data_IF_690977859834
#
_entry.id   IF_690977859834
#
_cell.length_a   1.000
_cell.length_b   1.000
_cell.length_c   1.000
_cell.angle_alpha   90.00
_cell.angle_beta   90.00
_cell.angle_gamma   90.00
#
_symmetry.space_group_name_H-M   'P 1'
#
loop_
_entity.id
_entity.type
_entity.pdbx_description
1 polymer ?
#
# COMPACT_ATOMS: atom_id res chain seq x y z
N UNK A 1 -14.26 25.10 49.66
CA UNK A 1 -13.70 26.12 49.27
C UNK A 1 -12.20 26.33 48.25
N UNK A 2 -11.02 26.39 49.16
CA UNK A 2 -9.53 25.85 49.21
C UNK A 2 -8.98 25.05 48.73
N UNK A 3 -10.34 23.50 49.51
CA UNK A 3 -10.44 22.46 49.39
C UNK A 3 -10.09 21.59 47.75
N UNK A 4 -11.56 22.67 47.67
CA UNK A 4 -11.59 21.73 46.08
C UNK A 4 -11.17 22.26 44.83
N UNK A 5 -9.89 23.22 44.94
CA UNK A 5 -8.81 23.31 44.09
C UNK A 5 -7.70 22.83 44.11
N UNK A 6 -7.32 22.09 45.36
CA UNK A 6 -6.16 21.15 45.67
C UNK A 6 -6.82 19.90 45.48
N UNK A 7 -7.87 19.28 45.32
CA UNK A 7 -8.38 17.98 44.78
C UNK A 7 -8.32 17.95 43.44
N UNK A 8 -9.01 19.07 42.41
CA UNK A 8 -8.80 19.57 41.34
C UNK A 8 -7.43 19.36 40.75
N UNK A 9 -5.67 20.02 41.32
CA UNK A 9 -4.96 20.21 40.71
C UNK A 9 -4.64 19.03 41.12
N UNK A 10 -4.51 18.00 42.07
CA UNK A 10 -4.08 16.49 42.34
C UNK A 10 -4.87 15.67 41.34
N UNK A 11 -5.57 16.02 40.81
CA UNK A 11 -6.45 14.80 39.71
C UNK A 11 -5.97 15.29 38.42
N UNK A 12 -5.75 16.26 38.00
CA UNK A 12 -4.91 16.74 36.73
C UNK A 12 -3.50 16.15 36.55
N UNK A 13 -3.07 16.20 37.45
CA UNK A 13 -1.82 15.27 37.80
C UNK A 13 -1.38 14.44 37.83
N UNK A 14 -2.08 13.41 38.19
CA UNK A 14 -2.97 12.24 38.41
C UNK A 14 -3.67 11.41 36.58
N UNK A 15 -3.95 12.31 35.95
CA UNK A 15 -4.11 12.34 34.89
C UNK A 15 -3.12 12.53 33.68
N UNK A 16 -2.02 13.45 33.86
CA UNK A 16 -0.80 13.25 33.06
C UNK A 16 0.15 11.93 33.46
N UNK A 17 -0.17 11.59 34.62
CA UNK A 17 0.93 10.79 35.14
C UNK A 17 0.46 9.36 34.64
N UNK A 18 -1.05 9.35 34.27
CA UNK A 18 -1.54 7.77 33.67
C UNK A 18 -1.52 8.07 32.23
N UNK A 19 -1.42 9.10 31.37
CA UNK A 19 -0.94 9.50 30.06
C UNK A 19 0.14 9.17 29.67
N UNK A 20 1.09 9.57 30.63
CA UNK A 20 2.76 9.17 30.57
C UNK A 20 3.29 8.19 30.39
N UNK A 21 2.60 6.57 31.50
CA UNK A 21 2.82 5.56 31.61
C UNK A 21 2.25 4.59 30.39
N UNK A 22 1.32 5.53 30.15
CA UNK A 22 0.39 4.47 28.80
C UNK A 22 1.20 4.90 27.54
N UNK A 23 1.87 6.16 27.46
CA UNK A 23 2.83 6.64 26.39
C UNK A 23 4.26 5.41 26.26
N UNK A 24 4.34 5.61 27.43
CA UNK A 24 5.81 4.87 27.56
C UNK A 24 5.29 3.24 27.10
N UNK A 25 4.50 2.72 27.92
CA UNK A 25 3.78 1.11 27.68
C UNK A 25 3.91 0.92 25.83
N UNK A 26 2.86 1.74 25.08
CA UNK A 26 2.87 1.78 23.78
C UNK A 26 4.43 1.70 23.06
N UNK A 27 4.76 2.89 23.70
CA UNK A 27 6.65 2.20 23.01
C UNK A 27 7.33 1.19 23.04
N UNK A 28 7.00 0.89 24.20
CA UNK A 28 7.75 -0.31 24.84
C UNK A 28 7.22 -1.74 23.91
N UNK A 29 5.91 -1.87 24.01
CA UNK A 29 5.22 -2.72 22.88
C UNK A 29 5.31 -2.46 21.59
N UNK A 30 5.48 -1.70 20.75
CA UNK A 30 5.79 -1.39 19.64
C UNK A 30 7.08 -1.88 19.18
N UNK A 31 8.55 -1.51 20.13
CA UNK A 31 9.41 -2.08 20.15
C UNK A 31 10.23 -3.33 20.34
N UNK A 32 8.81 -3.99 21.12
CA UNK A 32 8.57 -5.56 21.61
C UNK A 32 8.36 -6.36 20.35
N UNK A 33 7.62 -5.65 19.29
CA UNK A 33 6.75 -6.43 17.98
C UNK A 33 8.25 -6.24 16.92
N UNK A 34 8.56 -5.22 16.98
CA UNK A 34 9.81 -4.88 16.15
C UNK A 34 10.66 -6.01 16.24
N UNK A 35 11.34 -6.22 17.61
CA UNK A 35 12.25 -7.37 17.56
C UNK A 35 11.79 -8.68 17.17
N UNK A 36 10.57 -9.08 17.81
CA UNK A 36 10.58 -10.50 17.66
C UNK A 36 9.76 -10.87 16.04
N UNK A 37 9.82 -9.65 15.25
CA UNK A 37 9.38 -9.85 13.48
C UNK A 37 10.98 -10.17 13.11
N UNK A 38 11.82 -9.69 13.39
CA UNK A 38 13.16 -9.97 12.99
C UNK A 38 13.97 -11.56 12.75
N UNK A 39 13.38 -11.73 13.52
CA UNK A 39 13.48 -13.50 14.26
C UNK A 39 12.98 -14.07 12.90
N UNK A 40 11.73 -13.99 12.13
CA UNK A 40 11.30 -14.84 11.29
C UNK A 40 11.66 -14.64 9.83
N UNK A 41 12.90 -13.38 9.27
CA UNK A 41 13.44 -13.97 8.50
C UNK A 41 15.13 -14.97 8.14
N UNK A 42 14.97 -15.24 9.25
CA UNK A 42 16.50 -15.95 8.90
C UNK A 42 16.56 -17.70 8.04
N UNK A 43 15.38 -18.03 8.16
CA UNK A 43 15.02 -19.20 7.41
C UNK A 43 15.25 -19.22 5.72
N UNK A 44 15.26 -18.48 4.96
CA UNK A 44 15.36 -18.25 3.49
C UNK A 44 16.68 -18.76 2.93
N UNK A 45 17.50 -19.47 2.92
CA UNK A 45 18.44 -19.75 1.81
C UNK A 45 19.15 -20.98 1.82
N UNK A 46 18.56 -21.35 0.62
CA UNK A 46 18.91 -22.71 -0.16
C UNK A 46 18.54 -22.47 -1.45
N UNK A 47 19.46 -22.27 -2.36
CA UNK A 47 19.95 -23.43 -2.92
C UNK A 47 19.41 -24.91 -3.35
N UNK A 48 19.19 -25.07 -4.64
CA UNK A 48 18.83 -24.67 -5.82
C UNK A 48 18.00 -25.03 -6.89
N UNK A 49 18.39 -24.93 -8.35
CA UNK A 49 19.49 -25.19 -9.65
C UNK A 49 18.46 -25.19 -10.85
N UNK A 50 19.15 -25.19 -11.40
CA UNK A 50 18.76 -25.38 -12.88
C UNK A 50 17.91 -25.85 -13.97
N UNK A 51 16.81 -25.66 -14.63
CA UNK A 51 16.32 -25.90 -15.58
C UNK A 51 15.80 -24.92 -16.76
N UNK A 52 16.11 -25.76 -18.03
CA UNK A 52 15.35 -24.99 -19.03
C UNK A 52 14.16 -25.79 -19.53
N UNK A 53 13.26 -25.33 -19.97
CA UNK A 53 12.52 -25.02 -21.44
C UNK A 53 10.85 -24.28 -21.28
N UNK A 54 10.95 -23.60 -21.84
CA UNK A 54 9.90 -23.33 -22.58
C UNK A 54 8.42 -23.93 -22.35
N UNK A 55 7.28 -23.25 -22.39
CA UNK A 55 5.76 -23.12 -22.48
C UNK A 55 5.10 -21.89 -22.33
N UNK A 56 3.84 -22.18 -23.51
CA UNK A 56 3.32 -20.69 -23.56
C UNK A 56 1.68 -21.78 -23.30
N UNK A 57 1.75 -21.67 -22.44
CA UNK A 57 0.56 -21.66 -21.81
C UNK A 57 0.07 -21.68 -20.11
N UNK A 58 -1.07 -21.02 -20.31
CA UNK A 58 -2.05 -21.16 -18.67
C UNK A 58 -1.15 -20.96 -17.55
N UNK A 59 -0.62 -20.02 -16.98
CA UNK A 59 -1.02 -19.44 -15.54
C UNK A 59 -1.01 -17.78 -15.83
N UNK A 60 -2.31 -17.62 -15.42
CA UNK A 60 -3.13 -16.21 -15.45
C UNK A 60 -2.07 -15.59 -14.26
N UNK A 61 -2.63 -16.65 -13.40
CA UNK A 61 -3.03 -16.08 -11.72
C UNK A 61 -0.97 -15.80 -11.02
N UNK A 62 -0.14 -16.58 -11.72
CA UNK A 62 1.35 -16.50 -11.23
C UNK A 62 1.63 -15.08 -11.36
N UNK A 63 0.88 -14.75 -12.49
CA UNK A 63 1.86 -12.92 -13.21
C UNK A 63 0.79 -11.97 -12.09
N UNK A 64 0.02 -12.14 -11.33
CA UNK A 64 -0.62 -11.57 -10.10
C UNK A 64 0.49 -11.06 -8.95
N UNK A 65 1.23 -12.05 -8.96
CA UNK A 65 2.36 -12.16 -7.65
C UNK A 65 3.54 -11.46 -7.97
N UNK A 66 3.85 -11.10 -9.49
CA UNK A 66 4.85 -10.21 -9.78
C UNK A 66 4.66 -8.75 -9.46
N UNK A 67 5.39 -8.46 -8.05
CA UNK A 67 5.42 -6.95 -7.96
C UNK A 67 6.09 -6.37 -9.12
N UNK A 68 5.62 -5.72 -9.87
CA UNK A 68 5.48 -4.49 -10.55
C UNK A 68 6.82 -3.62 -10.44
N UNK A 69 7.80 -3.17 -10.28
CA UNK A 69 8.45 -2.49 -9.61
C UNK A 69 8.87 -1.25 -10.77
N UNK A 70 8.11 -0.15 -11.29
CA UNK A 70 8.22 0.46 -11.90
C UNK A 70 9.48 1.56 -11.68
N UNK A 71 10.55 2.01 -12.12
CA UNK A 71 11.57 3.19 -12.12
C UNK A 71 11.30 4.29 -12.74
N UNK A 72 11.71 5.25 -12.18
CA UNK A 72 12.04 6.64 -12.74
C UNK A 72 10.41 6.95 -12.71
N UNK A 73 9.40 6.94 -12.50
CA UNK A 73 7.94 7.46 -12.73
C UNK A 73 7.32 7.30 -11.51
N UNK A 74 8.16 7.92 -10.87
CA UNK A 74 7.33 8.09 -9.04
C UNK A 74 6.35 8.89 -9.07
N UNK A 75 6.83 10.58 -9.31
CA UNK A 75 5.76 11.82 -9.46
C UNK A 75 4.44 11.31 -9.84
N UNK A 76 4.61 10.60 -11.33
CA UNK A 76 3.50 10.28 -12.00
C UNK A 76 2.66 9.27 -11.43
N UNK A 77 3.10 8.13 -10.67
CA UNK A 77 3.00 7.54 -9.80
C UNK A 77 2.12 7.95 -9.05
N UNK A 78 3.03 8.84 -7.94
CA UNK A 78 2.22 9.78 -6.79
C UNK A 78 0.93 10.54 -6.96
N UNK A 79 1.16 11.36 -8.40
CA UNK A 79 -0.40 12.40 -8.95
C UNK A 79 -1.61 11.09 -8.99
N UNK A 80 -1.47 10.06 -9.98
CA UNK A 80 -2.17 9.30 -10.01
C UNK A 80 -2.99 9.00 -8.63
N UNK A 81 -1.90 8.26 -7.79
CA UNK A 81 -2.58 7.84 -6.37
C UNK A 81 -3.35 9.18 -5.61
N UNK A 82 -2.65 10.06 -5.46
CA UNK A 82 -3.41 11.11 -4.62
C UNK A 82 -4.46 12.24 -5.53
N UNK A 83 -4.64 11.46 -7.01
CA UNK A 83 -5.77 12.07 -7.45
C UNK A 83 -6.72 10.81 -7.52
N UNK A 84 -6.71 9.81 -7.58
CA UNK A 84 -7.57 8.46 -7.48
C UNK A 84 -8.29 8.26 -6.05
N UNK A 85 -7.77 8.53 -4.90
CA UNK A 85 -7.98 7.98 -3.53
C UNK A 85 -8.42 9.78 -3.00
N UNK A 86 -8.59 10.94 -3.32
CA UNK A 86 -9.10 12.34 -3.05
C UNK A 86 -10.62 12.09 -2.93
N UNK A 87 -11.47 12.82 -1.52
CA UNK A 87 -12.47 12.62 -1.19
C UNK A 87 -13.45 12.63 -2.60
N UNK A 88 -14.37 11.67 -2.47
CA UNK A 88 -15.30 11.99 -3.40
C UNK A 88 -16.20 12.75 -3.63
N UNK A 89 -16.42 13.40 -5.04
CA UNK A 89 -16.98 14.57 -5.41
C UNK A 89 -18.72 14.03 -5.58
N UNK A 90 -19.20 13.18 -6.04
CA UNK A 90 -20.61 12.72 -6.43
C UNK A 90 -20.12 12.40 -7.57
N UNK A 91 -19.28 12.22 -8.38
CA UNK A 91 -19.13 12.62 -9.76
C UNK A 91 -17.83 11.42 -10.28
N UNK A 92 -18.26 10.83 -11.39
CA UNK A 92 -17.07 9.85 -11.96
C UNK A 92 -15.82 10.58 -12.53
N UNK A 93 -14.87 10.22 -11.63
CA UNK A 93 -13.30 10.68 -12.10
C UNK A 93 -12.79 9.67 -13.40
N UNK A 94 -12.43 10.83 -14.66
CA UNK A 94 -11.78 10.12 -15.48
C UNK A 94 -10.20 10.48 -16.02
N UNK A 95 -9.21 9.69 -15.65
CA UNK A 95 -7.85 9.62 -15.74
C UNK A 95 -7.54 9.52 -17.36
N UNK A 96 -6.49 9.74 -18.00
CA UNK A 96 -6.54 9.62 -19.46
C UNK A 96 -4.44 9.84 -19.22
N UNK A 97 -4.01 8.23 -19.45
CA UNK A 97 -2.67 7.97 -19.65
C UNK A 97 -2.13 7.87 -20.89
N UNK A 98 -1.22 8.66 -21.47
CA UNK A 98 -1.02 9.56 -23.09
C UNK A 98 0.74 9.21 -23.30
N UNK A 99 0.77 9.10 -24.42
CA UNK A 99 2.74 8.85 -24.83
C UNK A 99 2.57 7.50 -25.97
N UNK A 100 3.87 7.53 -26.03
CA UNK A 100 4.82 7.09 -27.48
C UNK A 100 4.17 5.25 -27.07
N UNK A 101 4.13 4.12 -27.91
CA UNK A 101 4.86 2.98 -28.14
C UNK A 101 5.56 2.64 -27.04
N UNK A 102 5.44 1.67 -26.36
CA UNK A 102 6.41 0.91 -25.27
C UNK A 102 6.96 1.65 -24.08
N UNK A 103 6.33 3.29 -23.93
CA UNK A 103 6.96 3.87 -22.97
C UNK A 103 6.44 3.86 -21.72
N UNK A 104 5.60 2.49 -20.98
CA UNK A 104 5.47 2.14 -19.75
C UNK A 104 4.08 2.47 -19.57
N UNK A 105 2.86 2.87 -20.51
CA UNK A 105 1.77 3.47 -20.26
C UNK A 105 0.77 2.48 -19.19
N UNK A 106 0.44 0.92 -19.87
CA UNK A 106 0.01 -0.06 -19.12
C UNK A 106 0.97 -0.79 -18.20
N UNK A 107 2.06 -0.13 -17.72
CA UNK A 107 2.97 -1.13 -16.45
C UNK A 107 2.49 -0.10 -15.36
N UNK A 108 2.43 1.50 -15.76
CA UNK A 108 2.05 2.51 -14.85
C UNK A 108 0.14 2.09 -14.37
N UNK A 109 -0.06 2.20 -14.84
CA UNK A 109 -1.59 2.00 -14.82
C UNK A 109 -1.94 0.14 -14.05
N UNK A 110 -0.79 -0.91 -14.20
CA UNK A 110 -1.37 -2.19 -13.28
C UNK A 110 -0.44 -1.68 -11.90
N UNK A 111 0.48 -1.21 -12.05
CA UNK A 111 0.90 -0.85 -10.78
C UNK A 111 0.41 -0.02 -9.88
N UNK A 112 -0.35 0.97 -10.14
CA UNK A 112 -1.51 1.64 -9.89
C UNK A 112 -2.78 0.60 -9.30
N UNK A 113 -2.97 0.12 -10.13
CA UNK A 113 -4.28 -0.68 -9.80
C UNK A 113 -4.33 -1.41 -8.84
N UNK A 114 -2.94 -2.30 -8.46
CA UNK A 114 -2.45 -3.12 -7.47
C UNK A 114 -1.98 -2.59 -6.47
N UNK A 115 -1.57 -0.81 -6.27
CA UNK A 115 -1.20 -0.54 -4.91
C UNK A 115 -2.12 -0.19 -3.84
N UNK A 116 -1.89 -0.47 -2.67
CA UNK A 116 -2.25 -1.09 -1.48
C UNK A 116 -3.57 0.33 -1.49
N UNK A 117 -3.12 1.71 -1.25
CA UNK A 117 -4.23 2.81 -1.25
C UNK A 117 -5.36 2.92 -2.14
N UNK A 118 -5.20 1.84 -3.46
CA UNK A 118 -6.33 1.76 -4.16
C UNK A 118 -7.03 0.77 -3.86
N UNK A 119 -6.42 -0.74 -3.67
CA UNK A 119 -6.53 -1.55 -3.04
C UNK A 119 -7.94 -1.24 -1.83
N UNK A 120 -7.97 -0.42 -0.95
CA UNK A 120 -8.59 0.09 -0.24
C UNK A 120 -9.46 0.99 -0.24
N UNK A 121 -9.31 2.33 -1.44
CA UNK A 121 -9.85 3.41 -1.63
C UNK A 121 -11.19 2.92 -2.31
N UNK A 122 -11.09 1.13 -3.19
CA UNK A 122 -12.24 0.94 -3.98
C UNK A 122 -12.95 -0.45 -3.64
N UNK A 123 -13.91 -0.58 -3.19
CA UNK A 123 -14.49 -1.83 -3.28
C UNK A 123 -14.79 -2.60 -4.18
N UNK A 124 -14.56 -2.26 -5.14
CA UNK A 124 -15.02 -3.02 -6.32
C UNK A 124 -13.57 -2.67 -7.54
N UNK A 125 -12.78 -2.84 -8.23
CA UNK A 125 -12.02 -2.76 -9.35
C UNK A 125 -11.93 -3.46 -10.77
N UNK A 126 -12.32 -2.96 -11.74
CA UNK A 126 -11.76 -4.30 -12.71
C UNK A 126 -11.02 -3.48 -14.22
N UNK A 127 -10.41 -4.64 -14.76
CA UNK A 127 -9.46 -4.19 -15.76
C UNK A 127 -9.58 -5.03 -16.82
N UNK A 128 -9.84 -4.39 -18.03
CA UNK A 128 -10.48 -4.77 -19.49
C UNK A 128 -9.54 -4.52 -20.20
N UNK A 129 -8.77 -5.06 -21.58
CA UNK A 129 -8.23 -5.24 -22.33
C UNK A 129 -9.01 -4.46 -23.79
N UNK A 130 -8.72 -3.46 -24.55
CA UNK A 130 -9.41 -3.65 -25.95
C UNK A 130 -8.52 -3.73 -27.19
N UNK A 131 -8.70 -4.45 -27.52
CA UNK A 131 -7.80 -4.52 -29.18
C UNK A 131 -8.68 -3.72 -30.47
N UNK A 132 -8.06 -3.06 -30.98
CA UNK A 132 -8.47 -3.05 -32.73
C UNK A 132 -8.51 -4.73 -33.37
N UNK A 133 -10.04 -4.95 -32.95
CA UNK A 133 -10.74 -6.02 -33.98
C UNK A 133 -11.04 -5.51 -35.25
N UNK A 134 -10.51 -5.84 -36.26
CA UNK A 134 -10.80 -5.64 -37.92
C UNK A 134 -12.15 -6.37 -38.08
N UNK A 135 -12.80 -6.56 -38.46
CA UNK A 135 -14.10 -6.91 -39.36
C UNK A 135 -13.74 -6.41 -40.88
N UNK A 136 -12.74 -7.56 -41.80
CA UNK A 136 -12.93 -7.20 -42.78
C UNK A 136 -14.04 -7.74 -43.64
#
# INVERSE_FOLDING_TARGET
>A
MFSDTIDLLQSEKKAHERLSDSLQQVAEDIDCICKESTKIQDKGKRVSEESLVQDFSSSTNDILNVKINMVGRDDQRKWLLEHLTRSYSGEPKVILIVGMGGIGKTTLAKEIYNDVSILHHFDVRAWATVSQQHNV
#
